data_IF_796297249925
#
_entry.id   IF_796297249925
#
_cell.length_a   1.000
_cell.length_b   1.000
_cell.length_c   1.000
_cell.angle_alpha   90.00
_cell.angle_beta   90.00
_cell.angle_gamma   90.00
#
_symmetry.space_group_name_H-M   'P 1'
#
loop_
_entity.id
_entity.type
_entity.pdbx_description
1 polymer ?
#
# COMPACT_ATOMS: atom_id res chain seq x y z
N UNK A 1 -11.45 35.97 -4.90
CA UNK A 1 -12.16 34.95 -4.28
C UNK A 1 -12.47 33.85 -4.99
N UNK A 2 -11.88 32.63 -5.42
CA UNK A 2 -12.17 31.79 -6.26
C UNK A 2 -12.62 30.26 -5.06
N UNK A 3 -13.51 30.44 -4.57
CA UNK A 3 -14.49 29.18 -4.70
C UNK A 3 -14.47 28.49 -5.36
N UNK A 4 -13.64 27.24 -5.22
CA UNK A 4 -13.64 25.83 -6.01
C UNK A 4 -14.10 25.32 -5.19
N UNK A 5 -15.70 25.59 -4.88
CA UNK A 5 -16.61 24.40 -3.91
C UNK A 5 -17.07 23.19 -4.95
N UNK A 6 -16.54 22.47 -5.06
CA UNK A 6 -17.18 21.16 -5.46
C UNK A 6 -17.75 20.46 -4.54
N UNK A 7 -19.10 20.40 -5.28
CA UNK A 7 -20.15 19.92 -4.15
C UNK A 7 -19.91 18.81 -3.69
N UNK A 8 -19.93 18.11 -2.06
CA UNK A 8 -20.27 16.71 -1.80
C UNK A 8 -21.70 16.42 -1.76
N UNK A 9 -21.48 15.37 -3.06
CA UNK A 9 -22.69 14.09 -3.57
C UNK A 9 -22.74 13.87 -5.01
N UNK A 10 -21.11 13.79 -5.49
CA UNK A 10 -21.10 13.28 -6.90
C UNK A 10 -20.93 11.62 -6.39
N UNK A 11 -21.62 10.79 -7.03
CA UNK A 11 -21.42 9.56 -7.10
C UNK A 11 -20.16 9.22 -8.04
N UNK A 12 -19.63 8.93 -7.17
CA UNK A 12 -18.00 8.56 -8.00
C UNK A 12 -16.76 8.84 -7.42
N UNK A 13 -16.12 9.82 -6.71
CA UNK A 13 -15.39 10.42 -6.52
C UNK A 13 -15.21 10.22 -5.01
N UNK A 14 -14.19 9.00 -4.45
CA UNK A 14 -13.77 8.94 -2.99
C UNK A 14 -12.73 9.32 -3.41
N UNK A 15 -12.86 10.75 -2.87
CA UNK A 15 -11.52 12.06 -2.65
C UNK A 15 -11.63 12.10 -1.17
N UNK A 16 -9.75 11.30 -1.16
CA UNK A 16 -9.66 11.70 0.48
C UNK A 16 -9.73 13.16 1.13
N UNK A 17 -10.53 13.84 2.12
CA UNK A 17 -10.56 15.65 2.56
C UNK A 17 -9.72 15.56 3.24
N UNK A 18 -8.46 16.05 2.77
CA UNK A 18 -7.67 16.63 4.05
C UNK A 18 -7.72 17.88 4.52
N UNK A 19 -8.87 18.65 4.23
CA UNK A 19 -9.43 20.23 4.74
C UNK A 19 -8.73 20.82 3.55
N UNK A 20 -8.69 22.10 4.13
CA UNK A 20 -8.51 23.36 3.29
C UNK A 20 -7.33 24.23 3.66
N UNK A 21 -7.07 24.93 2.48
CA UNK A 21 -5.82 26.27 2.85
C UNK A 21 -6.70 27.59 2.44
N UNK A 22 -6.17 28.56 3.60
CA UNK A 22 -6.84 29.71 3.30
C UNK A 22 -5.24 31.09 2.63
N UNK A 23 -5.29 31.03 1.10
CA UNK A 23 -4.20 31.82 0.47
C UNK A 23 -5.16 33.32 0.71
N UNK A 24 -4.48 34.40 1.16
CA UNK A 24 -4.34 36.23 1.21
C UNK A 24 -4.21 36.50 0.21
N UNK A 25 -4.89 37.82 -0.23
CA UNK A 25 -3.45 38.71 -1.62
C UNK A 25 -2.59 38.65 -1.42
N UNK A 26 -1.92 39.04 0.46
CA UNK A 26 -0.98 39.49 0.24
C UNK A 26 0.54 37.74 0.55
N UNK A 27 -0.06 37.11 -0.33
CA UNK A 27 0.40 35.98 -0.70
C UNK A 27 0.82 34.91 0.63
N UNK A 28 0.15 35.47 2.34
CA UNK A 28 0.38 34.60 3.08
C UNK A 28 -0.89 33.35 2.58
N UNK A 29 -0.45 32.19 3.39
CA UNK A 29 -0.93 30.50 3.27
C UNK A 29 -1.12 30.12 4.84
N UNK A 30 -2.34 29.98 4.80
CA UNK A 30 -2.86 29.48 6.20
C UNK A 30 -3.23 28.00 6.21
N UNK A 31 -2.62 27.39 6.86
CA UNK A 31 -3.21 25.66 6.77
C UNK A 31 -3.72 25.08 8.21
N UNK A 32 -3.95 25.85 9.27
CA UNK A 32 -4.66 25.53 10.32
C UNK A 32 -5.84 24.51 10.21
N UNK A 33 -6.44 23.98 8.82
CA UNK A 33 -7.46 23.61 8.52
C UNK A 33 -7.42 22.40 7.27
N UNK A 34 -6.16 22.30 7.58
CA UNK A 34 -5.63 21.14 7.27
C UNK A 34 -5.25 19.61 8.44
N UNK A 35 -5.52 18.37 7.87
CA UNK A 35 -5.95 17.26 8.45
C UNK A 35 -4.70 16.42 8.22
N UNK A 36 -4.21 15.77 9.19
CA UNK A 36 -3.44 14.74 8.92
C UNK A 36 -2.16 14.94 8.27
N UNK A 37 -2.14 15.65 7.52
CA UNK A 37 -0.95 16.13 6.69
C UNK A 37 0.32 17.42 6.63
N UNK A 38 1.19 17.11 6.57
CA UNK A 38 2.73 18.45 6.83
C UNK A 38 1.84 19.45 6.16
N UNK A 39 2.71 20.71 6.73
CA UNK A 39 1.89 22.13 6.02
C UNK A 39 3.03 22.28 4.91
N UNK A 40 3.83 21.11 4.22
CA UNK A 40 4.05 21.07 3.29
C UNK A 40 3.33 20.31 2.05
N UNK A 41 1.97 20.57 2.59
CA UNK A 41 0.78 19.79 1.59
C UNK A 41 1.13 17.94 0.87
N UNK A 42 2.25 17.74 1.70
CA UNK A 42 2.54 16.21 1.23
C UNK A 42 1.96 15.01 1.84
N UNK A 43 1.60 14.50 1.26
CA UNK A 43 0.87 13.00 1.64
C UNK A 43 2.22 12.24 1.52
N UNK A 44 2.35 11.53 2.88
CA UNK A 44 3.75 11.37 3.18
C UNK A 44 3.02 9.65 3.29
N UNK A 45 3.30 8.39 2.37
CA UNK A 45 2.56 7.33 2.78
C UNK A 45 3.37 6.00 3.18
N UNK A 46 4.32 6.62 3.45
CA UNK A 46 5.75 5.31 3.90
C UNK A 46 6.31 5.71 5.38
N UNK A 47 6.11 4.63 5.72
CA UNK A 47 6.89 4.14 7.14
C UNK A 47 5.14 4.69 7.69
N UNK A 48 5.02 4.61 9.12
CA UNK A 48 4.18 4.38 10.35
C UNK A 48 3.98 5.68 10.75
N UNK A 49 5.00 6.50 11.18
CA UNK A 49 4.85 7.87 11.36
C UNK A 49 4.66 9.01 10.36
N UNK A 50 4.35 8.58 9.00
CA UNK A 50 4.61 8.90 7.50
C UNK A 50 5.33 9.57 7.21
N UNK A 51 6.73 9.39 7.36
CA UNK A 51 7.81 10.14 6.80
C UNK A 51 8.29 10.13 5.70
N UNK A 52 8.27 9.79 4.46
CA UNK A 52 8.37 9.82 3.04
C UNK A 52 7.48 9.69 2.06
N UNK A 53 7.47 10.60 0.85
CA UNK A 53 6.42 10.88 0.23
C UNK A 53 6.49 10.48 -1.30
N UNK A 54 7.62 9.72 -1.16
CA UNK A 54 8.24 8.85 -2.55
C UNK A 54 8.71 7.53 -2.58
N UNK A 55 8.26 6.10 -2.91
CA UNK A 55 8.96 5.03 -3.44
C UNK A 55 10.62 5.27 -3.01
N UNK A 56 11.19 6.02 -4.07
CA UNK A 56 12.38 6.12 -4.34
C UNK A 56 13.34 6.88 -2.28
N UNK A 57 12.62 7.94 -2.32
CA UNK A 57 12.98 8.12 -0.97
C UNK A 57 12.84 7.14 0.25
N UNK A 58 11.85 6.36 0.14
CA UNK A 58 11.73 5.19 1.14
C UNK A 58 12.91 4.22 0.83
N UNK A 59 13.07 3.80 -0.17
CA UNK A 59 14.57 2.78 -0.62
C UNK A 59 15.38 2.98 -0.76
N UNK A 60 15.83 4.98 -0.37
CA UNK A 60 17.34 5.28 -0.23
C UNK A 60 17.37 5.59 1.27
N UNK A 61 16.04 5.51 2.08
CA UNK A 61 16.22 5.69 3.35
C UNK A 61 16.35 4.47 4.09
N UNK A 62 15.74 2.92 3.26
CA UNK A 62 16.27 1.64 4.26
C UNK A 62 17.59 1.24 3.71
N UNK A 63 18.00 1.76 2.64
CA UNK A 63 19.59 1.37 2.64
C UNK A 63 20.46 2.35 3.56
N UNK A 64 20.29 3.26 3.55
CA UNK A 64 20.92 4.23 4.57
C UNK A 64 20.86 3.63 5.83
N UNK A 65 19.60 3.54 6.11
CA UNK A 65 19.20 4.02 8.03
C UNK A 65 19.14 2.12 8.79
N UNK A 66 18.57 1.75 7.61
CA UNK A 66 18.05 0.05 7.95
C UNK A 66 19.47 -0.79 7.57
N UNK A 67 19.85 -0.89 6.07
CA UNK A 67 20.83 -1.92 5.82
C UNK A 67 22.34 -1.10 6.26
N UNK A 68 22.40 0.09 6.72
CA UNK A 68 24.17 0.01 6.97
C UNK A 68 25.19 0.45 5.16
N UNK A 69 24.24 0.89 3.90
CA UNK A 69 24.97 1.49 2.78
C UNK A 69 24.36 2.75 2.42
N UNK A 70 25.55 3.61 1.99
CA UNK A 70 25.38 4.99 1.44
C UNK A 70 24.48 4.29 0.13
N UNK A 71 22.88 5.06 -0.50
CA UNK A 71 22.63 5.61 -1.66
C UNK A 71 22.60 6.64 -2.15
N UNK A 72 23.43 7.47 -2.85
CA UNK A 72 23.64 8.63 -2.95
C UNK A 72 22.88 9.15 -4.41
N UNK A 73 21.73 9.34 -3.86
CA UNK A 73 20.21 9.42 -5.39
C UNK A 73 20.53 10.88 -5.72
N UNK A 74 20.97 10.87 -6.95
CA UNK A 74 21.22 12.59 -7.59
C UNK A 74 20.08 13.13 -8.15
N UNK A 75 18.95 12.30 -7.51
CA UNK A 75 17.23 13.12 -8.32
C UNK A 75 17.08 13.53 -6.64
N UNK A 76 17.13 12.90 -5.56
CA UNK A 76 16.81 12.84 -4.60
C UNK A 76 18.09 14.31 -3.93
N UNK A 77 19.04 14.18 -4.23
CA UNK A 77 19.90 15.23 -3.92
C UNK A 77 19.32 16.55 -4.82
N UNK A 78 19.62 16.82 -6.27
CA UNK A 78 18.48 18.24 -6.53
C UNK A 78 17.33 18.34 -5.81
N UNK A 79 16.60 17.57 -5.70
CA UNK A 79 15.33 18.24 -5.34
C UNK A 79 15.43 18.55 -4.03
N UNK A 80 16.79 17.80 -2.64
CA UNK A 80 16.69 18.24 -1.74
C UNK A 80 17.83 19.66 -1.66
N UNK A 81 18.56 19.77 -2.71
CA UNK A 81 19.42 20.80 -2.63
C UNK A 81 20.30 20.83 -4.60
N UNK A 82 19.90 21.86 -4.69
CA UNK A 82 19.92 22.39 -6.66
C UNK A 82 21.89 22.47 -6.47
N UNK A 83 22.34 21.52 -6.76
CA UNK A 83 23.78 21.81 -7.24
C UNK A 83 25.10 20.81 -6.29
N UNK A 84 24.99 20.19 -5.79
CA UNK A 84 26.13 19.50 -5.37
C UNK A 84 26.07 18.09 -4.41
N UNK A 85 25.74 16.81 -5.09
CA UNK A 85 25.56 15.48 -4.57
C UNK A 85 27.13 14.99 -4.14
N UNK A 86 26.99 14.83 -3.06
CA UNK A 86 28.56 14.41 -2.09
C UNK A 86 28.26 12.72 -2.51
N UNK A 87 28.73 12.22 -2.92
CA UNK A 87 28.48 10.82 -2.87
C UNK A 87 29.74 10.43 -1.40
N UNK A 88 29.06 9.84 -0.58
CA UNK A 88 29.84 9.23 1.16
C UNK A 88 29.98 8.47 0.99
N UNK A 89 31.12 7.81 1.23
CA UNK A 89 31.45 6.18 1.09
C UNK A 89 31.41 5.72 2.52
N UNK A 90 30.81 4.83 2.64
CA UNK A 90 30.47 3.80 4.37
C UNK A 90 31.94 3.72 4.58
N UNK A 91 32.50 3.51 6.29
CA UNK A 91 33.65 2.84 6.25
C UNK A 91 34.34 1.64 6.10
N UNK A 92 33.12 1.20 5.58
CA UNK A 92 33.04 -0.16 4.24
C UNK A 92 33.76 -0.09 3.04
N UNK A 93 33.31 1.06 2.58
CA UNK A 93 33.33 1.41 1.50
C UNK A 93 32.49 0.90 0.03
N UNK A 94 31.21 0.70 0.55
CA UNK A 94 29.95 0.59 -0.27
C UNK A 94 29.50 1.80 -0.78
N UNK A 95 29.49 1.64 -1.99
CA UNK A 95 28.41 3.05 -2.19
C UNK A 95 27.47 1.82 -3.40
N UNK A 96 26.02 1.84 -3.60
CA UNK A 96 25.40 1.47 -4.07
C UNK A 96 24.41 2.39 -5.32
N UNK A 97 24.80 1.84 -6.99
CA UNK A 97 24.61 2.65 -8.38
C UNK A 97 23.64 2.96 -7.97
N UNK A 98 22.52 4.22 -8.32
CA UNK A 98 21.47 4.96 -8.39
C UNK A 98 20.95 4.05 -9.30
N UNK A 99 21.44 3.10 -10.35
CA UNK A 99 20.44 2.21 -11.31
C UNK A 99 19.67 1.29 -10.47
N UNK A 100 20.31 1.05 -9.63
CA UNK A 100 19.57 -0.44 -8.25
C UNK A 100 17.99 0.26 -7.34
N UNK A 101 18.45 1.77 -7.15
CA UNK A 101 17.54 2.33 -6.58
C UNK A 101 16.60 2.41 -7.73
N UNK A 102 16.51 2.47 -9.14
CA UNK A 102 15.31 3.23 -10.49
C UNK A 102 14.72 1.43 -10.78
N UNK A 103 15.68 0.43 -10.77
CA UNK A 103 15.46 -0.98 -10.96
C UNK A 103 14.19 -1.49 -9.45
N UNK A 104 14.54 -1.24 -8.23
CA UNK A 104 13.75 -1.72 -7.21
C UNK A 104 12.94 -0.60 -6.79
N UNK A 105 12.69 0.20 -7.53
CA UNK A 105 11.69 1.53 -7.43
C UNK A 105 10.68 1.00 -8.28
N UNK A 106 10.84 -0.01 -9.94
CA UNK A 106 10.25 -0.30 -10.83
C UNK A 106 9.62 -1.30 -10.32
N UNK A 107 10.96 -2.47 -9.68
CA UNK A 107 9.93 -3.61 -8.79
C UNK A 107 8.74 -3.67 -8.30
N UNK A 108 9.19 -2.56 -7.02
CA UNK A 108 8.12 -2.25 -6.05
C UNK A 108 6.57 -1.79 -6.44
N UNK A 109 7.07 -0.74 -7.59
CA UNK A 109 5.81 -0.07 -8.71
C UNK A 109 4.78 -1.42 -9.09
N UNK A 110 5.31 -2.46 -9.48
CA UNK A 110 4.82 -3.54 -10.30
C UNK A 110 4.50 -4.18 -9.77
N UNK A 111 5.06 -5.00 -8.38
CA UNK A 111 4.86 -6.10 -7.28
C UNK A 111 3.32 -5.84 -7.44
N UNK A 112 3.06 -7.44 -6.75
CA UNK A 112 1.64 -7.64 -6.75
C UNK A 112 0.65 -7.22 -5.48
N UNK A 113 -0.56 -6.31 -6.06
CA UNK A 113 -0.98 -6.28 -4.70
C UNK A 113 -1.61 -6.98 -4.31
N UNK A 114 -1.90 -7.13 -2.76
CA UNK A 114 -2.06 -8.09 -1.39
C UNK A 114 -3.47 -8.92 -2.25
N UNK A 115 -4.00 -9.65 -1.81
CA UNK A 115 -4.96 -11.16 -2.41
C UNK A 115 -6.41 -10.59 -1.50
N UNK A 116 -7.44 -11.02 -2.33
CA UNK A 116 -8.90 -11.02 -1.31
C UNK A 116 -9.11 -12.30 -1.77
N UNK A 117 -9.08 -13.02 -0.22
CA UNK A 117 -9.62 -14.23 0.03
C UNK A 117 -11.29 -14.65 -0.68
N UNK A 118 -11.90 -15.60 -0.18
CA UNK A 118 -13.49 -16.01 -0.03
C UNK A 118 -14.18 -14.69 1.04
N UNK A 119 -14.73 -14.16 0.17
CA UNK A 119 -15.82 -13.01 0.36
C UNK A 119 -17.59 -13.94 0.60
N UNK A 120 -16.95 -14.60 1.86
CA UNK A 120 -18.84 -15.42 2.18
C UNK A 120 -19.61 -13.72 2.49
N UNK A 121 -20.99 -14.29 2.87
CA UNK A 121 -22.09 -13.57 3.24
C UNK A 121 -21.92 -12.77 4.31
N UNK A 122 -21.37 -13.56 5.72
CA UNK A 122 -20.56 -12.86 6.70
C UNK A 122 -19.78 -11.88 6.05
N UNK A 123 -18.99 -12.02 5.54
CA UNK A 123 -17.77 -11.18 5.36
C UNK A 123 -17.97 -9.82 4.70
N UNK A 124 -19.23 -9.68 3.83
CA UNK A 124 -20.38 -9.20 3.28
C UNK A 124 -20.78 -8.13 4.38
N UNK A 125 -21.26 -9.29 5.18
CA UNK A 125 -22.13 -8.11 6.54
C UNK A 125 -21.13 -7.33 7.25
N UNK A 126 -19.56 -8.10 7.71
CA UNK A 126 -18.69 -7.29 8.36
C UNK A 126 -18.33 -6.02 7.57
N UNK A 127 -18.05 -6.30 6.31
CA UNK A 127 -17.81 -4.64 5.84
C UNK A 127 -19.10 -3.88 5.88
N UNK A 128 -20.36 -3.88 6.06
CA UNK A 128 -21.65 -3.13 6.17
C UNK A 128 -21.04 -2.72 7.88
N UNK A 129 -20.88 -3.32 8.61
CA UNK A 129 -20.85 -3.14 10.03
C UNK A 129 -19.24 -2.03 10.23
N UNK A 130 -18.42 -2.30 9.45
CA UNK A 130 -17.63 -1.50 9.45
C UNK A 130 -17.21 -0.49 9.35
N UNK A 131 -18.38 0.30 8.22
CA UNK A 131 -18.97 1.62 7.62
C UNK A 131 -20.13 1.98 8.37
N UNK A 132 -20.54 0.93 9.23
CA UNK A 132 -21.74 1.57 9.88
C UNK A 132 -20.78 2.44 11.10
N UNK A 133 -20.07 1.05 12.07
CA UNK A 133 -19.25 1.67 13.02
C UNK A 133 -18.39 3.18 12.92
N UNK A 134 -18.13 3.46 11.78
CA UNK A 134 -17.03 4.50 11.03
C UNK A 134 -15.80 4.16 10.66
N UNK A 135 -15.30 3.05 11.14
CA UNK A 135 -14.23 2.50 10.62
C UNK A 135 -13.41 3.36 9.49
N UNK A 136 -15.15 3.15 8.82
CA UNK A 136 -14.20 3.99 7.24
C UNK A 136 -13.74 5.27 6.88
N UNK A 137 -14.27 5.93 7.90
CA UNK A 137 -13.53 7.16 8.53
C UNK A 137 -12.21 7.75 7.92
N UNK A 138 -11.20 6.81 8.42
CA UNK A 138 -9.91 6.91 8.56
C UNK A 138 -9.44 5.78 7.21
N UNK A 139 -9.86 4.26 7.77
CA UNK A 139 -9.95 3.71 6.89
C UNK A 139 -10.80 3.45 5.50
N UNK A 140 -10.38 4.82 4.61
CA UNK A 140 -11.11 4.97 3.19
C UNK A 140 -10.79 3.51 2.49
N UNK A 141 -12.17 3.02 1.94
CA UNK A 141 -12.04 1.47 1.04
C UNK A 141 -10.77 1.52 -0.05
N UNK A 142 -11.45 2.79 -0.96
CA UNK A 142 -10.79 3.09 -2.28
C UNK A 142 -9.64 4.17 -2.43
N UNK A 143 -8.52 4.30 -3.59
CA UNK A 143 -8.15 5.34 -3.25
C UNK A 143 -7.52 5.59 -4.98
N UNK A 144 -8.22 6.10 -5.38
CA UNK A 144 -7.98 6.96 -7.21
C UNK A 144 -6.33 7.82 -6.98
N UNK A 145 -5.81 7.15 -8.37
CA UNK A 145 -4.25 7.18 -8.50
C UNK A 145 -4.74 8.52 -10.11
N UNK A 146 -4.61 9.49 -10.04
CA UNK A 146 -4.31 10.07 -11.53
C UNK A 146 -3.61 9.64 -12.51
N UNK A 147 -2.27 9.08 -12.30
CA UNK A 147 -1.74 8.72 -13.07
C UNK A 147 -1.03 7.62 -12.79
N UNK A 148 -1.29 6.69 -13.14
CA UNK A 148 -0.56 4.74 -13.40
C UNK A 148 0.81 4.56 -13.81
N UNK A 149 2.01 4.49 -13.34
CA UNK A 149 3.35 4.49 -13.19
C UNK A 149 3.67 2.81 -13.79
N UNK A 150 2.72 1.82 -13.46
CA UNK A 150 2.72 0.34 -13.31
C UNK A 150 2.66 0.29 -15.12
N UNK A 151 3.54 -0.62 -15.59
CA UNK A 151 3.46 -1.82 -16.49
C UNK A 151 2.34 -2.91 -16.35
N UNK A 152 2.56 -3.59 -15.31
CA UNK A 152 1.33 -4.55 -15.07
C UNK A 152 0.81 -4.10 -13.87
N UNK A 153 -0.79 -4.77 -14.04
CA UNK A 153 -1.90 -5.11 -12.87
C UNK A 153 -2.02 -6.45 -13.01
N UNK A 154 -1.74 -6.94 -11.24
CA UNK A 154 -1.46 -8.57 -11.36
C UNK A 154 -2.79 -8.79 -10.05
N UNK A 155 -3.87 -9.61 -10.18
CA UNK A 155 -4.91 -9.23 -8.99
C UNK A 155 -5.01 -10.41 -8.83
N UNK A 156 -5.35 -10.98 -7.65
CA UNK A 156 -5.00 -12.49 -7.06
C UNK A 156 -6.48 -12.14 -6.10
N UNK A 157 -7.35 -13.17 -6.43
CA UNK A 157 -8.67 -13.48 -6.03
C UNK A 157 -9.50 -14.98 -5.61
N UNK A 158 -9.81 -15.27 -4.85
CA UNK A 158 -10.58 -16.44 -4.51
C UNK A 158 -11.37 -16.95 -5.88
N UNK A 159 -10.61 -17.70 -6.12
CA UNK A 159 -11.36 -18.71 -7.13
C UNK A 159 -10.80 -19.90 -7.55
N UNK A 160 -12.23 -20.66 -6.75
CA UNK A 160 -11.75 -22.05 -6.13
C UNK A 160 -11.47 -23.09 -7.68
N UNK A 161 -12.08 -22.46 -8.94
CA UNK A 161 -12.46 -23.10 -10.12
C UNK A 161 -10.69 -23.42 -10.94
N UNK A 162 -10.36 -22.41 -10.71
CA UNK A 162 -8.67 -21.96 -11.59
C UNK A 162 -7.38 -22.20 -10.27
N UNK A 163 -7.72 -21.67 -9.28
CA UNK A 163 -6.49 -21.91 -7.89
C UNK A 163 -6.74 -23.42 -7.40
N UNK A 164 -6.14 -23.94 -8.34
CA UNK A 164 -5.93 -25.34 -8.35
C UNK A 164 -5.37 -25.53 -6.99
N UNK A 165 -4.35 -24.74 -6.56
CA UNK A 165 -3.58 -25.39 -5.12
C UNK A 165 -4.19 -24.78 -4.09
N UNK A 166 -4.56 -23.86 -3.98
CA UNK A 166 -4.81 -22.74 -2.77
C UNK A 166 -5.86 -22.12 -2.42
N UNK A 167 -7.09 -22.30 -3.80
CA UNK A 167 -7.91 -21.65 -4.67
C UNK A 167 -7.78 -19.60 -4.40
N UNK A 168 -7.24 -19.35 -4.98
CA UNK A 168 -6.59 -18.36 -5.39
C UNK A 168 -5.99 -18.14 -6.76
N UNK A 169 -6.44 -17.42 -7.46
CA UNK A 169 -6.10 -17.36 -8.94
C UNK A 169 -5.88 -15.95 -9.12
N UNK A 170 -4.66 -15.98 -10.02
CA UNK A 170 -3.88 -14.57 -10.47
C UNK A 170 -4.26 -14.10 -11.44
N UNK A 171 -4.41 -12.92 -12.01
CA UNK A 171 -4.97 -12.43 -13.07
C UNK A 171 -4.06 -11.21 -13.86
N UNK A 172 -3.10 -11.21 -14.45
CA UNK A 172 -2.27 -10.37 -15.19
C UNK A 172 -2.98 -9.62 -16.91
N UNK A 173 -2.40 -8.43 -16.52
CA UNK A 173 -3.13 -7.85 -16.85
C UNK A 173 -1.62 -6.18 -17.57
N UNK A 174 -1.59 -6.26 -18.61
CA UNK A 174 -0.54 -4.92 -18.89
C UNK A 174 -1.11 -3.62 -18.99
N UNK A 175 -0.63 -3.02 -18.68
CA UNK A 175 -0.51 -1.46 -18.45
C UNK A 175 0.22 -0.27 -18.96
N UNK A 176 1.24 -1.44 -20.42
CA UNK A 176 2.13 -0.26 -21.04
C UNK A 176 1.55 -0.15 -22.89
N UNK A 177 2.22 0.49 -22.97
CA UNK A 177 2.77 0.44 -24.75
C UNK A 177 4.15 0.59 -25.02
N UNK A 178 4.24 -0.55 -26.07
CA UNK A 178 5.36 -0.60 -26.58
C UNK A 178 6.03 0.58 -27.49
N UNK A 179 6.96 0.65 -27.51
CA UNK A 179 8.05 1.49 -28.30
C UNK A 179 9.28 0.99 -28.61
N UNK A 180 9.08 1.37 -30.19
CA UNK A 180 10.28 0.60 -30.80
C UNK A 180 11.43 1.78 -31.09
N UNK A 181 12.56 1.41 -30.44
CA UNK A 181 13.58 2.36 -30.32
C UNK A 181 14.61 1.70 -31.22
N UNK A 182 14.69 0.70 -31.39
CA UNK A 182 16.08 -0.06 -32.04
C UNK A 182 16.77 -1.29 -31.36
N UNK A 183 16.29 -1.52 -30.01
CA UNK A 183 16.85 -2.24 -29.28
C UNK A 183 16.30 -3.37 -29.60
N UNK A 184 16.95 -4.56 -29.04
CA UNK A 184 16.89 -5.98 -29.44
C UNK A 184 15.30 -6.06 -27.89
N UNK A 185 15.17 -5.07 -27.12
CA UNK A 185 13.75 -5.84 -26.31
C UNK A 185 13.51 -3.97 -26.35
N UNK A 186 11.88 -4.04 -26.96
CA UNK A 186 11.50 -3.04 -26.55
C UNK A 186 11.11 -1.93 -25.84
N UNK A 187 11.18 -0.96 -25.87
CA UNK A 187 10.73 -0.22 -24.43
C UNK A 187 9.64 -0.15 -23.83
N UNK A 188 8.93 -0.76 -22.61
CA UNK A 188 7.85 -0.52 -22.48
C UNK A 188 7.45 0.77 -21.32
N UNK A 189 6.85 1.27 -21.92
CA UNK A 189 5.95 2.85 -21.34
C UNK A 189 4.82 2.92 -20.32
N UNK A 190 4.62 2.52 -19.51
CA UNK A 190 3.16 2.95 -18.70
C UNK A 190 2.21 3.94 -19.40
N UNK A 191 1.26 3.48 -19.47
CA UNK A 191 -0.36 4.18 -20.35
C UNK A 191 -0.12 5.27 -19.47
N UNK A 192 -0.13 5.59 -18.13
CA UNK A 192 -0.47 6.58 -17.63
C UNK A 192 -2.03 6.91 -17.06
N UNK A 193 -2.68 6.51 -17.44
CA UNK A 193 -4.23 6.31 -17.26
C UNK A 193 -4.34 6.09 -15.46
N UNK A 194 -5.71 6.92 -15.18
CA UNK A 194 -6.40 7.15 -14.13
C UNK A 194 -6.53 5.70 -13.41
N UNK A 195 -6.16 4.81 -12.20
CA UNK A 195 -7.13 3.69 -11.72
C UNK A 195 -7.71 3.48 -10.43
N UNK A 196 -8.24 3.14 -9.89
CA UNK A 196 -8.80 2.77 -8.44
C UNK A 196 -7.75 1.81 -7.96
N UNK A 197 -6.81 1.77 -7.03
CA UNK A 197 -6.69 0.79 -5.75
C UNK A 197 -7.91 0.58 -5.12
N UNK A 198 -8.32 -0.60 -5.27
CA UNK A 198 -9.94 -1.18 -4.45
C UNK A 198 -8.88 -2.09 -3.21
N UNK A 199 -9.80 -1.97 -2.42
CA UNK A 199 -9.74 -2.19 -1.26
C UNK A 199 -8.63 -2.02 -0.19
N UNK A 200 -7.73 -0.99 -0.28
CA UNK A 200 -6.71 -0.78 0.04
C UNK A 200 -7.06 0.07 1.38
N UNK A 201 -7.92 0.26 2.04
CA UNK A 201 -8.61 0.76 2.88
C UNK A 201 -7.52 1.86 3.92
N UNK A 202 -7.04 3.07 3.40
CA UNK A 202 -6.42 3.96 4.00
C UNK A 202 -6.55 5.40 3.79
N UNK A 203 -7.19 6.25 4.19
CA UNK A 203 -6.73 7.86 3.71
C UNK A 203 -4.81 8.15 3.81
N UNK A 204 -4.19 7.65 4.51
CA UNK A 204 -2.90 7.89 4.82
C UNK A 204 -2.56 9.26 5.35
N UNK A 205 -3.67 10.12 5.96
CA UNK A 205 -3.48 10.82 7.02
C UNK A 205 -3.37 10.30 8.28
N UNK A 206 -2.25 11.12 9.46
CA UNK A 206 -2.13 10.74 10.55
C UNK A 206 -3.31 11.50 11.35
N UNK A 207 -3.59 10.56 12.75
CA UNK A 207 -4.64 10.13 13.12
C UNK A 207 -3.62 9.85 14.81
N UNK A 208 -4.65 10.88 15.90
CA UNK A 208 -3.94 10.33 17.23
C UNK A 208 -4.71 9.48 17.53
N UNK A 209 -4.32 7.89 17.53
CA UNK A 209 -4.80 6.86 18.10
C UNK A 209 -4.69 6.87 19.89
N UNK A 210 -4.40 7.33 20.57
CA UNK A 210 -4.46 8.20 21.92
C UNK A 210 -3.44 7.24 22.85
N UNK A 211 -3.52 7.10 24.42
CA UNK A 211 -2.13 6.90 24.87
C UNK A 211 -2.25 5.00 25.11
N UNK A 212 -2.93 4.27 24.52
CA UNK A 212 -2.60 3.04 24.11
C UNK A 212 -1.73 2.45 23.13
N UNK A 213 -1.70 3.28 22.01
CA UNK A 213 -0.11 3.92 21.00
C UNK A 213 0.76 4.40 21.07
N UNK A 214 0.73 4.42 22.18
CA UNK A 214 1.83 6.01 22.19
C UNK A 214 3.02 5.35 21.96
N UNK A 215 4.41 5.66 21.07
CA UNK A 215 5.62 5.34 21.27
C UNK A 215 6.45 6.36 21.61
N UNK A 216 7.59 6.20 22.14
CA UNK A 216 8.60 7.39 22.54
C UNK A 216 9.73 7.51 21.27
N UNK A 217 10.03 8.67 20.67
CA UNK A 217 10.51 9.19 19.73
C UNK A 217 12.54 9.14 20.82
N UNK A 218 13.22 9.33 19.73
CA UNK A 218 14.65 9.26 20.05
C UNK A 218 15.01 10.38 21.26
N UNK A 219 14.46 11.73 20.58
CA UNK A 219 14.44 12.33 21.68
C UNK A 219 13.93 12.68 23.20
N UNK A 220 13.34 12.04 23.13
CA UNK A 220 12.08 11.64 24.48
C UNK A 220 10.68 12.49 24.64
N UNK A 221 10.39 12.33 23.46
CA UNK A 221 8.94 13.15 22.93
C UNK A 221 8.15 12.04 22.93
N UNK A 222 7.09 11.71 24.09
CA UNK A 222 5.63 10.67 23.13
C UNK A 222 4.78 11.21 22.10
N UNK A 223 4.53 10.29 21.02
CA UNK A 223 3.95 10.61 19.89
C UNK A 223 2.50 9.33 19.94
N UNK A 224 1.47 9.81 19.86
CA UNK A 224 0.72 9.56 19.51
C UNK A 224 0.10 9.60 18.66
N UNK A 225 0.25 10.16 17.21
CA UNK A 225 -0.02 10.14 16.26
C UNK A 225 0.20 8.74 14.95
N UNK A 226 -0.27 8.28 14.53
CA UNK A 226 0.31 7.73 13.54
C UNK A 226 -0.55 7.55 12.18
N UNK A 227 0.11 7.54 11.07
CA UNK A 227 -0.08 7.26 9.46
C UNK A 227 -1.75 5.89 9.74
N UNK A 228 -2.69 6.28 9.16
CA UNK A 228 -3.74 5.20 9.03
C UNK A 228 -2.94 4.28 8.49
N UNK A 229 -2.61 3.12 8.69
CA UNK A 229 -2.19 1.73 8.03
C UNK A 229 -3.44 1.71 6.86
N UNK A 230 -2.57 0.87 5.82
CA UNK A 230 -3.62 -0.04 4.79
C UNK A 230 -3.89 -1.12 5.61
N UNK A 231 -4.99 -1.82 4.94
CA UNK A 231 -5.69 -3.05 5.87
C UNK A 231 -5.60 -4.58 4.22
N UNK A 232 -5.29 -4.01 3.32
CA UNK A 232 -5.06 -4.66 2.47
C UNK A 232 -3.55 -5.88 2.59
N UNK A 233 -4.30 -6.99 2.86
CA UNK A 233 -3.30 -7.81 3.67
C UNK A 233 -3.14 -7.72 5.56
N UNK A 234 -4.53 -7.47 5.75
CA UNK A 234 -4.08 -7.34 7.61
C UNK A 234 -4.83 -8.83 8.15
N UNK A 235 -5.36 -9.39 6.68
CA UNK A 235 -5.91 -11.05 7.64
C UNK A 235 -4.69 -11.60 7.84
N UNK A 236 -3.24 -10.96 6.90
CA UNK A 236 -2.48 -12.36 7.09
C UNK A 236 -1.07 -12.08 7.84
N UNK A 237 -1.22 -11.00 8.14
CA UNK A 237 0.08 -10.37 9.33
C UNK A 237 0.30 -9.79 10.34
N UNK A 238 0.00 -10.90 11.01
CA UNK A 238 0.27 -10.59 12.61
C UNK A 238 1.43 -10.45 13.28
N UNK A 239 2.29 -10.33 14.17
CA UNK A 239 1.06 -9.04 15.11
C UNK A 239 0.89 -7.97 14.72
N UNK A 240 0.26 -7.02 15.10
CA UNK A 240 -0.30 -5.81 14.38
C UNK A 240 0.20 -4.96 15.41
N UNK A 241 -0.05 -3.77 14.24
CA UNK A 241 0.62 -2.11 14.37
C UNK A 241 2.20 -2.55 14.73
N UNK A 242 3.21 -1.26 14.47
CA UNK A 242 4.10 -0.86 14.72
C UNK A 242 4.78 -1.33 15.45
N UNK A 243 4.67 -1.25 16.58
CA UNK A 243 5.18 -1.91 18.23
C UNK A 243 4.80 -3.19 18.13
N UNK A 244 4.45 -4.08 17.44
CA UNK A 244 3.62 -5.78 17.17
C UNK A 244 3.45 -6.32 18.34
N UNK A 245 2.44 -5.39 19.68
CA UNK A 245 2.05 -5.59 20.74
C UNK A 245 0.94 -6.33 20.85
N UNK A 246 0.01 -6.23 19.63
CA UNK A 246 -1.55 -6.79 19.31
C UNK A 246 -1.27 -7.95 18.66
N UNK A 247 -1.93 -8.85 19.49
CA UNK A 247 -1.52 -10.54 18.74
C UNK A 247 -2.65 -11.19 17.53
N UNK A 248 -4.14 -10.54 17.54
CA UNK A 248 -4.62 -10.97 16.50
C UNK A 248 -5.95 -9.25 16.30
N UNK A 249 -6.44 -9.52 15.50
CA UNK A 249 -7.43 -8.81 14.95
C UNK A 249 -7.52 -7.67 16.38
N UNK A 250 -8.97 -8.70 16.55
CA UNK A 250 -9.38 -8.34 17.89
C UNK A 250 -8.82 -7.24 19.42
N UNK A 251 -7.66 -7.33 19.14
CA UNK A 251 -6.99 -6.90 20.67
C UNK A 251 -6.68 -5.22 19.85
N UNK A 252 -5.92 -5.34 18.23
CA UNK A 252 -5.41 -4.27 17.72
C UNK A 252 -7.09 -3.48 17.70
N UNK A 253 -7.92 -3.90 17.24
CA UNK A 253 -9.45 -3.18 17.03
C UNK A 253 -9.53 -2.44 18.46
N UNK A 254 -9.51 -2.98 19.58
CA UNK A 254 -9.84 -2.91 21.03
C UNK A 254 -9.09 -1.83 21.53
N UNK A 255 -8.08 -1.66 21.06
CA UNK A 255 -6.81 -1.22 21.57
C UNK A 255 -6.43 0.69 21.20
N UNK A 256 -7.77 0.72 19.80
CA UNK A 256 -7.78 2.10 19.23
C UNK A 256 -8.39 3.66 20.78
N UNK A 257 -8.10 4.02 20.32
CA UNK A 257 -8.73 5.09 21.46
C UNK A 257 -8.02 6.43 20.02
N UNK A 258 -8.03 7.66 21.12
CA UNK A 258 -8.21 9.20 20.30
C UNK A 258 -9.29 9.57 19.30
N UNK A 259 -8.58 9.40 17.90
CA UNK A 259 -10.06 10.02 17.02
C UNK A 259 -10.61 8.87 16.98
N UNK A 260 -9.93 7.57 16.85
CA UNK A 260 -11.18 6.16 16.36
C UNK A 260 -11.78 5.70 17.54
N UNK A 261 -11.34 6.46 19.43
CA UNK A 261 -12.59 6.06 20.43
C UNK A 261 -13.94 5.52 20.02
N UNK A 262 -14.77 6.35 19.31
CA UNK A 262 -16.05 6.58 19.38
C UNK A 262 -16.12 4.91 18.19
N UNK A 263 -15.51 4.56 17.50
CA UNK A 263 -15.68 3.12 16.48
C UNK A 263 -15.02 1.86 17.38
N UNK A 264 -14.35 2.06 17.94
CA UNK A 264 -13.52 1.15 18.93
C UNK A 264 -14.66 1.20 20.04
N UNK A 265 -15.32 1.38 20.77
CA UNK A 265 -16.80 1.30 21.72
C UNK A 265 -18.02 1.16 20.87
N UNK A 266 -17.97 1.23 19.97
CA UNK A 266 -19.38 0.91 19.01
C UNK A 266 -18.88 -0.85 18.49
N UNK A 267 -17.63 -1.01 18.56
CA UNK A 267 -17.28 -1.89 17.95
C UNK A 267 -17.33 -2.84 19.45
N UNK A 268 -17.07 -2.80 20.51
CA UNK A 268 -16.72 -3.15 21.74
C UNK A 268 -17.97 -3.67 22.59
N UNK A 269 -19.00 -2.57 21.82
CA UNK A 269 -20.62 -3.31 22.51
C UNK A 269 -21.19 -3.66 21.49
N UNK A 270 -20.60 -4.09 20.40
CA UNK A 270 -21.61 -5.07 19.32
C UNK A 270 -21.47 -6.40 19.92
N UNK A 271 -22.47 -7.35 19.56
CA UNK A 271 -22.72 -8.45 19.79
C UNK A 271 -21.86 -9.58 19.24
N UNK A 272 -21.46 -10.26 19.87
CA UNK A 272 -20.13 -11.29 19.48
C UNK A 272 -20.34 -11.50 17.96
N UNK A 273 -21.48 -11.95 17.40
CA UNK A 273 -21.75 -12.23 15.96
C UNK A 273 -21.43 -11.32 15.14
N UNK A 274 -21.27 -9.81 15.42
CA UNK A 274 -21.31 -9.14 14.62
C UNK A 274 -20.01 -8.22 14.95
N UNK A 275 -19.39 -8.72 15.89
CA UNK A 275 -17.54 -8.71 16.20
C UNK A 275 -16.74 -9.76 15.45
N UNK A 276 -17.25 -11.01 15.03
CA UNK A 276 -16.66 -11.97 14.20
C UNK A 276 -17.27 -12.11 12.59
N UNK A 277 -18.08 -11.32 12.26
CA UNK A 277 -18.14 -10.91 11.16
C UNK A 277 -17.21 -9.76 10.56
N UNK A 278 -16.97 -8.70 11.32
CA UNK A 278 -15.67 -7.81 11.33
C UNK A 278 -14.69 -8.51 10.68
N UNK A 279 -14.30 -9.20 12.03
CA UNK A 279 -12.80 -9.89 11.51
C UNK A 279 -12.97 -10.90 10.87
N UNK A 280 -13.91 -11.99 10.08
CA UNK A 280 -14.30 -12.49 8.93
C UNK A 280 -13.94 -11.84 7.69
N UNK A 281 -14.69 -10.40 7.90
CA UNK A 281 -14.23 -9.67 6.83
C UNK A 281 -12.81 -9.28 6.49
N UNK A 282 -12.07 -8.88 7.22
CA UNK A 282 -10.82 -8.56 7.53
C UNK A 282 -9.56 -9.48 7.00
N UNK A 283 -9.88 -11.05 7.86
CA UNK A 283 -9.35 -12.05 7.25
C UNK A 283 -9.70 -12.49 5.93
N UNK A 284 -10.50 -11.49 5.25
CA UNK A 284 -10.36 -11.62 3.15
C UNK A 284 -9.15 -10.84 2.75
N UNK A 285 -8.40 -10.03 3.33
CA UNK A 285 -7.62 -9.18 3.00
C UNK A 285 -6.35 -9.59 3.47
N UNK A 286 -5.61 -10.42 2.98
CA UNK A 286 -4.31 -11.50 2.60
C UNK A 286 -3.17 -10.99 2.03
N UNK A 287 -2.05 -11.02 2.26
CA UNK A 287 -0.65 -11.33 1.19
C UNK A 287 -0.38 -12.57 1.10
N UNK A 288 -0.79 -13.36 -0.11
CA UNK A 288 -0.27 -14.41 -0.21
C UNK A 288 0.98 -14.69 -1.77
N UNK A 289 2.11 -15.60 -1.19
CA UNK A 289 3.08 -15.61 -2.19
C UNK A 289 2.80 -16.03 -3.53
N UNK A 290 3.87 -15.45 -4.47
CA UNK A 290 3.16 -15.24 -6.07
C UNK A 290 3.42 -16.89 -6.57
N UNK A 291 4.39 -17.26 -5.49
CA UNK A 291 4.89 -18.57 -6.50
C UNK A 291 4.16 -19.69 -6.68
N UNK A 292 3.15 -19.40 -5.29
CA UNK A 292 2.32 -20.70 -4.90
C UNK A 292 1.01 -20.12 -5.48
N UNK A 293 0.93 -19.08 -6.32
CA UNK A 293 -0.25 -18.80 -6.92
C UNK A 293 -0.42 -18.67 -8.46
N UNK A 294 -0.98 -19.54 -9.00
CA UNK A 294 -2.08 -19.99 -10.22
C UNK A 294 -2.27 -19.11 -11.30
N UNK A 295 -1.95 -18.54 -12.22
CA UNK A 295 -2.10 -17.59 -12.69
C UNK A 295 -2.95 -17.92 -14.63
N UNK A 296 -3.18 -16.79 -15.24
CA UNK A 296 -3.44 -16.81 -16.36
C UNK A 296 -2.22 -16.84 -17.33
N UNK A 297 -0.96 -16.60 -16.61
CA UNK A 297 0.13 -16.45 -17.43
C UNK A 297 0.74 -18.19 -17.02
N UNK A 298 0.64 -18.54 -16.20
CA UNK A 298 0.73 -20.37 -15.68
C UNK A 298 -0.26 -20.86 -14.82
N UNK A 299 -1.24 -21.15 -15.59
CA UNK A 299 -2.43 -22.02 -15.01
C UNK A 299 -2.64 -22.87 -13.93
N UNK A 300 -1.20 -23.54 -14.10
CA UNK A 300 -0.75 -25.56 -13.82
C UNK A 300 -1.70 -26.26 -14.62
N UNK A 301 -1.42 -27.54 -13.98
CA UNK A 301 -2.42 -28.40 -14.07
C UNK A 301 -3.26 -29.09 -13.27
N UNK A 302 -4.53 -28.88 -13.36
CA UNK A 302 -5.43 -29.30 -11.82
C UNK A 302 -5.46 -31.21 -12.25
N UNK A 303 -5.43 -30.98 -10.95
CA UNK A 303 -5.03 -32.50 -10.53
C UNK A 303 -3.73 -33.18 -10.54
N UNK A 304 -2.65 -32.37 -10.64
CA UNK A 304 -1.32 -32.68 -10.56
C UNK A 304 -0.91 -32.41 -8.76
N UNK A 305 0.07 -33.56 -9.05
CA UNK A 305 0.47 -33.98 -7.36
C UNK A 305 1.66 -33.52 -7.03
N UNK A 306 2.36 -32.92 -7.63
CA UNK A 306 3.61 -32.36 -7.28
C UNK A 306 3.69 -30.85 -6.67
N UNK A 307 3.04 -30.27 -5.59
CA UNK A 307 2.85 -29.13 -5.15
C UNK A 307 3.85 -28.44 -4.80
N UNK A 308 5.26 -28.53 -5.16
CA UNK A 308 6.88 -27.86 -5.24
C UNK A 308 6.86 -27.82 -6.60
N UNK A 309 6.43 -28.10 -7.98
CA UNK A 309 6.34 -27.93 -9.04
C UNK A 309 5.89 -26.86 -9.74
N UNK A 310 5.65 -25.15 -10.09
CA UNK A 310 5.57 -24.35 -10.72
C UNK A 310 4.40 -24.68 -11.83
N UNK A 311 5.36 -25.52 -12.68
CA UNK A 311 4.23 -26.14 -13.62
C UNK A 311 3.51 -27.19 -13.38
N UNK A 312 3.22 -27.51 -12.24
CA UNK A 312 2.20 -28.28 -11.98
C UNK A 312 0.70 -27.62 -10.85
N UNK A 313 1.28 -26.64 -10.29
CA UNK A 313 0.94 -25.71 -9.13
C UNK A 313 0.36 -25.02 -9.72
N UNK A 314 1.22 -23.95 -10.71
CA UNK A 314 1.06 -22.80 -11.03
C UNK A 314 1.76 -21.49 -10.82
N UNK A 315 2.22 -21.50 -11.60
CA UNK A 315 2.55 -19.57 -10.62
C UNK A 315 2.30 -17.85 -11.41
N UNK A 316 2.95 -16.89 -10.59
CA UNK A 316 2.87 -15.77 -11.67
C UNK A 316 4.05 -15.71 -11.82
N UNK A 317 3.70 -16.20 -13.49
CA UNK A 317 5.23 -16.16 -14.44
C UNK A 317 5.48 -14.87 -14.76
N UNK A 318 7.08 -14.67 -13.81
CA UNK A 318 7.31 -13.18 -13.77
C UNK A 318 7.66 -12.75 -15.52
N UNK A 319 8.48 -13.83 -15.90
CA UNK A 319 9.42 -13.33 -17.17
C UNK A 319 8.77 -13.52 -18.10
N UNK A 320 7.37 -13.91 -18.49
CA UNK A 320 6.34 -13.80 -18.84
C UNK A 320 5.24 -12.71 -19.39
N UNK A 321 5.60 -11.88 -17.89
CA UNK A 321 4.62 -10.77 -17.65
C UNK A 321 5.97 -9.29 -17.64
N UNK A 322 7.04 -9.60 -17.80
CA UNK A 322 8.05 -8.72 -18.14
C UNK A 322 8.95 -8.50 -19.09
N UNK A 323 8.76 -9.80 -19.96
CA UNK A 323 9.78 -10.08 -21.34
C UNK A 323 10.82 -10.11 -20.79
N UNK A 324 11.11 -10.71 -19.84
CA UNK A 324 12.41 -11.29 -19.79
C UNK A 324 12.54 -13.14 -20.02
N UNK A 325 13.06 -13.60 -21.42
CA UNK A 325 12.91 -15.19 -21.60
C UNK A 325 13.87 -15.48 -20.73
N UNK A 326 15.01 -14.95 -19.97
CA UNK A 326 15.46 -16.02 -19.19
C UNK A 326 15.25 -16.33 -17.71
N UNK A 327 14.18 -15.79 -17.30
CA UNK A 327 13.57 -16.28 -16.25
C UNK A 327 12.33 -17.30 -16.70
N UNK A 328 12.39 -18.35 -16.61
CA UNK A 328 11.25 -19.37 -17.15
C UNK A 328 10.13 -18.94 -16.32
N UNK A 329 8.87 -20.02 -16.62
CA UNK A 329 7.85 -19.85 -15.62
C UNK A 329 8.88 -20.67 -14.18
N UNK A 330 8.76 -19.84 -13.46
CA UNK A 330 9.24 -19.95 -11.90
C UNK A 330 8.03 -21.10 -11.57
#
# INVERSE_FOLDING_TARGET
MTQINESPGSPGRFIIDYGRIIARPEGSVYTSHLKGVDKDLRVRPFFAHGATFSLRAFIVGAFKDEMGLEAPDPILCKAKRAGKPRMAVTPGGLVLDPALVDHLEFYLLNYFKPATGQVTRRARQGLKLIRRIGCTSCHVQDLRIERDRRVADVETRFDPQYGIFNRLFATATTLFRIVIDGESLPQLLPKGEPFLVKNIFADFKRHDLGPAFHERDYDGTIGTEFKTEPLCGVGSTPPYRHDGRSINLMEVILRHGGEAQASRDEYAAANPNNQHKIIEFLDTLVIFPPDDTASNLNPGVPGSGDPQDPLQHGSINLGALLQDASEGAE
#
